data_IF_955984192752
#
_entry.id   IF_955984192752
#
_cell.length_a   1.000
_cell.length_b   1.000
_cell.length_c   1.000
_cell.angle_alpha   90.00
_cell.angle_beta   90.00
_cell.angle_gamma   90.00
#
_symmetry.space_group_name_H-M   'P 1'
#
loop_
_entity.id
_entity.type
_entity.pdbx_description
1 polymer ?
#
# COMPACT_ATOMS: atom_id res chain seq x y z
N UNK A 1 -20.43 18.40 6.76
CA UNK A 1 -20.37 18.47 4.88
C UNK A 1 -19.11 17.47 5.41
N UNK A 2 -18.94 15.99 4.07
CA UNK A 2 -17.92 15.63 4.02
C UNK A 2 -16.87 16.67 3.33
N UNK A 3 -15.43 16.83 3.54
CA UNK A 3 -14.80 17.62 2.87
C UNK A 3 -14.04 16.91 1.68
N UNK A 4 -14.03 15.82 1.70
CA UNK A 4 -13.28 14.62 0.69
C UNK A 4 -14.51 14.14 0.26
N UNK A 5 -14.23 14.29 -1.15
CA UNK A 5 -15.31 13.66 -2.66
C UNK A 5 -14.77 12.73 -3.21
N UNK A 6 -13.43 12.67 -3.21
CA UNK A 6 -12.96 10.71 -3.56
C UNK A 6 -11.88 10.90 -3.01
N UNK A 7 -10.72 9.32 -3.55
CA UNK A 7 -9.62 9.44 -3.35
C UNK A 7 -8.94 8.42 -4.27
N UNK A 8 -7.89 8.32 -4.99
CA UNK A 8 -6.96 7.84 -5.58
C UNK A 8 -5.63 7.43 -4.99
N UNK A 9 -5.41 6.06 -5.09
CA UNK A 9 -4.54 4.98 -4.45
C UNK A 9 -3.51 4.81 -5.40
N UNK A 10 -2.13 5.20 -5.96
CA UNK A 10 -1.31 4.93 -6.69
C UNK A 10 -0.40 4.00 -6.27
N UNK A 11 0.25 2.97 -7.10
CA UNK A 11 0.59 1.68 -6.55
C UNK A 11 0.24 1.23 -4.81
N UNK A 12 -0.51 1.20 -4.55
CA UNK A 12 -0.93 0.53 -2.77
C UNK A 12 -0.15 -1.00 -2.62
N UNK A 13 1.74 -0.78 -2.68
CA UNK A 13 1.77 -1.92 -2.10
C UNK A 13 2.48 -2.08 -1.23
N UNK A 14 2.61 -3.38 -0.48
CA UNK A 14 3.33 -3.21 1.05
C UNK A 14 4.84 -3.07 1.47
N UNK A 15 5.21 -2.21 1.95
CA UNK A 15 6.69 -2.05 2.65
C UNK A 15 6.91 -3.04 3.40
N UNK A 16 6.11 -3.80 4.28
CA UNK A 16 6.31 -5.34 4.86
C UNK A 16 6.87 -6.44 4.03
N UNK A 17 5.84 -6.55 2.99
CA UNK A 17 6.53 -7.68 1.67
C UNK A 17 7.49 -6.97 1.36
N UNK A 18 7.67 -6.08 1.04
CA UNK A 18 9.40 -5.68 0.03
C UNK A 18 10.38 -5.99 1.20
N UNK A 19 9.88 -5.78 2.45
CA UNK A 19 11.01 -5.99 3.28
C UNK A 19 11.30 -7.55 3.79
N UNK A 20 10.19 -8.10 4.18
CA UNK A 20 10.73 -9.96 4.26
C UNK A 20 11.40 -10.22 2.98
N UNK A 21 10.89 -9.80 1.72
CA UNK A 21 11.96 -10.38 0.57
C UNK A 21 12.99 -10.13 0.40
N UNK A 22 13.13 -8.55 0.76
CA UNK A 22 14.81 -7.83 0.71
C UNK A 22 15.90 -8.39 1.56
N UNK A 23 15.11 -8.62 2.73
CA UNK A 23 16.33 -8.48 4.08
C UNK A 23 16.06 -9.59 5.20
N UNK A 24 16.62 -10.71 5.35
CA UNK A 24 16.68 -11.72 6.14
C UNK A 24 16.58 -11.24 7.48
N UNK A 25 17.02 -10.15 8.22
CA UNK A 25 17.05 -9.63 9.56
C UNK A 25 15.85 -9.08 9.91
N UNK A 26 14.92 -9.03 9.11
CA UNK A 26 13.70 -7.97 9.65
C UNK A 26 13.22 -8.87 10.63
N UNK A 27 13.33 -9.85 10.95
CA UNK A 27 12.21 -10.89 12.77
C UNK A 27 13.60 -10.19 13.50
N UNK A 28 14.77 -10.28 13.44
CA UNK A 28 15.66 -9.48 14.38
C UNK A 28 15.62 -8.23 14.44
N UNK A 29 15.46 -7.48 13.77
CA UNK A 29 15.33 -6.16 13.44
C UNK A 29 14.14 -5.22 14.30
N UNK A 30 13.03 -6.22 13.99
CA UNK A 30 11.54 -5.73 14.69
C UNK A 30 11.64 -6.20 16.18
N UNK A 31 12.64 -7.24 16.49
CA UNK A 31 12.48 -7.89 17.83
C UNK A 31 13.41 -6.67 18.68
N UNK A 32 14.24 -6.42 18.00
CA UNK A 32 15.53 -4.90 18.59
C UNK A 32 14.06 -3.99 19.02
N UNK A 33 13.51 -3.51 17.76
CA UNK A 33 12.63 -2.39 17.41
C UNK A 33 11.85 -2.66 19.30
N UNK A 34 10.97 -3.34 18.94
CA UNK A 34 10.35 -3.59 20.08
C UNK A 34 11.12 -3.21 21.60
N UNK A 35 12.38 -4.12 21.82
CA UNK A 35 12.83 -3.26 23.03
C UNK A 35 13.48 -2.13 23.07
N UNK A 36 13.67 -1.57 22.21
CA UNK A 36 13.96 -0.01 21.92
C UNK A 36 12.93 0.71 22.77
N UNK A 37 11.39 0.13 21.86
CA UNK A 37 10.58 0.94 21.99
C UNK A 37 9.92 1.20 23.33
N UNK A 38 10.14 -0.10 24.34
CA UNK A 38 10.21 0.04 25.47
C UNK A 38 10.66 0.82 26.58
N UNK A 39 11.51 0.85 25.97
CA UNK A 39 12.33 2.25 26.53
C UNK A 39 12.33 3.41 26.37
N UNK A 40 12.27 3.88 24.72
CA UNK A 40 11.70 5.30 24.46
C UNK A 40 11.11 4.94 22.92
N UNK A 41 9.90 4.92 22.21
CA UNK A 41 9.51 4.74 21.06
C UNK A 41 9.99 5.51 19.81
N UNK A 42 10.32 6.76 20.15
CA UNK A 42 11.31 7.87 19.23
C UNK A 42 12.45 7.59 19.21
N UNK A 43 12.96 6.99 20.08
CA UNK A 43 15.18 6.33 20.02
C UNK A 43 14.91 5.89 18.53
N UNK A 44 15.97 6.09 17.56
CA UNK A 44 16.85 5.59 16.62
C UNK A 44 17.06 4.28 16.39
N UNK A 45 16.22 3.70 15.60
CA UNK A 45 16.64 2.33 15.46
C UNK A 45 18.33 2.20 15.04
N UNK A 46 19.22 0.92 15.10
CA UNK A 46 20.19 1.10 14.53
C UNK A 46 20.58 1.48 12.93
N UNK A 47 21.69 2.02 12.39
CA UNK A 47 22.01 2.45 10.91
C UNK A 47 21.88 1.27 10.30
N UNK A 48 21.98 0.24 10.71
CA UNK A 48 21.87 -1.07 9.39
C UNK A 48 20.51 -1.64 9.31
N UNK A 49 19.81 -1.03 10.43
CA UNK A 49 18.53 -1.53 10.32
C UNK A 49 17.21 -1.02 9.14
N UNK A 50 17.76 0.15 8.97
CA UNK A 50 16.71 0.89 7.69
C UNK A 50 17.86 1.89 7.08
N UNK A 51 18.07 1.72 5.82
CA UNK A 51 18.51 2.87 4.85
C UNK A 51 18.22 4.97 5.17
N UNK A 52 17.05 4.89 5.78
CA UNK A 52 16.83 6.23 6.28
C UNK A 52 16.72 6.02 7.56
N UNK A 53 17.09 7.29 8.54
CA UNK A 53 17.24 7.07 9.87
C UNK A 53 15.78 6.94 10.04
N UNK A 54 15.25 6.16 11.32
CA UNK A 54 13.97 5.69 11.54
C UNK A 54 13.94 5.20 13.34
N UNK A 55 13.05 5.69 13.50
CA UNK A 55 12.54 5.59 15.22
C UNK A 55 12.14 3.71 15.19
N UNK A 56 12.14 3.37 16.46
CA UNK A 56 11.79 2.26 17.00
C UNK A 56 10.07 2.15 16.72
N UNK A 57 9.62 2.93 16.86
CA UNK A 57 7.78 2.69 16.80
C UNK A 57 7.77 3.14 15.10
N UNK A 58 8.15 4.04 14.19
CA UNK A 58 7.92 3.76 12.97
C UNK A 58 8.42 2.64 12.33
N UNK A 59 9.92 2.03 12.22
CA UNK A 59 9.93 0.57 11.92
C UNK A 59 9.44 -0.60 12.27
N UNK A 60 8.34 -0.61 13.88
CA UNK A 60 7.52 -1.48 14.07
C UNK A 60 6.42 -1.01 13.63
N UNK A 61 5.84 -0.05 12.84
CA UNK A 61 4.67 0.63 12.47
C UNK A 61 4.47 -0.09 10.74
N UNK A 62 5.94 -0.01 10.44
CA UNK A 62 5.96 -0.68 9.10
C UNK A 62 6.22 -2.34 8.77
N UNK A 63 6.80 -2.29 9.56
CA UNK A 63 7.55 -4.10 9.54
C UNK A 63 7.23 -5.39 10.51
N UNK A 64 6.21 -4.58 11.20
CA UNK A 64 5.59 -5.72 12.44
C UNK A 64 4.16 -6.71 11.87
N UNK A 65 4.73 -7.59 12.19
CA UNK A 65 3.25 -8.39 11.17
C UNK A 65 1.77 -8.16 11.99
N UNK A 66 1.49 -7.64 13.61
CA UNK A 66 0.58 -7.35 14.30
C UNK A 66 0.28 -5.97 14.78
N UNK A 67 -0.66 -5.76 15.69
CA UNK A 67 -1.37 -4.71 15.81
C UNK A 67 -0.47 -3.45 15.99
N UNK A 68 0.88 -3.53 16.20
CA UNK A 68 1.97 -2.57 15.89
C UNK A 68 2.03 -1.87 14.79
N UNK A 69 1.49 -2.39 13.41
CA UNK A 69 1.70 -2.56 12.02
C UNK A 69 0.61 -1.53 11.83
N UNK A 70 1.11 -0.32 12.04
CA UNK A 70 0.01 1.26 12.25
C UNK A 70 -0.32 1.25 10.54
N UNK A 71 0.95 1.35 9.89
CA UNK A 71 1.05 1.60 9.02
C UNK A 71 0.94 0.45 7.60
N UNK A 72 0.86 -0.60 7.80
CA UNK A 72 0.70 -2.08 7.05
C UNK A 72 -0.75 -1.58 6.51
N UNK A 73 -0.93 -1.64 5.67
CA UNK A 73 -2.67 -1.41 4.72
C UNK A 73 -2.52 -2.23 3.23
N UNK A 74 -1.48 -3.18 3.35
CA UNK A 74 -1.42 -3.59 1.96
C UNK A 74 -0.68 -4.97 1.49
N UNK A 75 -0.74 -5.39 2.87
CA UNK A 75 0.59 -6.77 3.16
C UNK A 75 -0.17 -7.99 2.65
N UNK A 76 0.31 -8.94 1.88
CA UNK A 76 -0.30 -9.55 1.03
C UNK A 76 -0.72 -11.14 1.80
N UNK A 77 -0.30 -11.37 2.90
CA UNK A 77 -1.00 -11.55 4.28
C UNK A 77 -2.20 -11.28 4.94
N UNK A 78 -2.57 -9.86 4.68
CA UNK A 78 -3.54 -9.69 5.79
C UNK A 78 -4.91 -10.16 5.64
N UNK A 79 -5.81 -10.48 6.50
CA UNK A 79 -6.93 -11.33 6.22
C UNK A 79 -7.97 -10.13 5.77
N UNK A 80 -8.99 -10.66 5.46
CA UNK A 80 -9.72 -9.74 4.74
C UNK A 80 -10.58 -8.98 6.16
N UNK A 81 -10.73 -9.82 7.47
CA UNK A 81 -11.06 -8.61 8.69
C UNK A 81 -10.09 -7.49 9.10
N UNK A 82 -8.69 -7.84 9.05
CA UNK A 82 -7.64 -6.94 8.93
C UNK A 82 -8.00 -6.24 7.76
N UNK A 83 -7.43 -6.43 6.58
CA UNK A 83 -8.24 -5.47 5.80
C UNK A 83 -9.67 -4.43 5.65
N UNK A 84 -10.60 -5.18 6.21
CA UNK A 84 -11.86 -4.30 6.26
C UNK A 84 -11.55 -3.42 7.46
N UNK A 85 -10.82 -3.69 8.78
CA UNK A 85 -10.65 -3.12 9.69
C UNK A 85 -9.52 -1.86 9.06
N UNK A 86 -9.00 -1.82 8.73
CA UNK A 86 -7.72 -1.02 7.82
C UNK A 86 -8.38 -0.02 6.89
N UNK A 87 -9.22 -0.62 6.14
CA UNK A 87 -9.25 0.05 4.97
C UNK A 87 -10.71 0.36 4.76
N UNK A 88 -11.60 -0.19 5.14
CA UNK A 88 -13.71 -0.43 5.38
C UNK A 88 -14.02 1.35 5.46
N UNK A 89 -13.20 1.76 6.12
CA UNK A 89 -13.99 3.38 6.78
C UNK A 89 -13.77 4.19 5.26
N UNK A 90 -12.70 3.98 4.64
CA UNK A 90 -13.06 4.77 2.92
C UNK A 90 -14.33 4.74 2.34
N UNK A 91 -15.52 5.28 2.36
CA UNK A 91 -16.58 5.48 1.72
C UNK A 91 -16.54 6.21 0.91
N UNK A 92 -15.60 7.26 0.59
CA UNK A 92 -15.86 7.86 -0.91
C UNK A 92 -15.52 6.92 -1.70
N UNK A 93 -16.22 7.31 -3.40
CA UNK A 93 -15.44 7.28 -4.75
C UNK A 93 -13.80 6.86 -4.38
N UNK A 94 -13.07 5.75 -4.64
CA UNK A 94 -11.47 5.14 -4.73
C UNK A 94 -11.62 4.68 -5.80
N UNK A 95 -10.54 5.26 -7.05
CA UNK A 95 -9.87 4.68 -7.78
C UNK A 95 -8.38 4.52 -7.04
N UNK A 96 -7.95 2.53 -7.53
CA UNK A 96 -6.93 1.92 -7.13
C UNK A 96 -6.02 1.98 -8.36
N UNK A 97 -5.04 2.24 -8.51
CA UNK A 97 -4.06 2.22 -9.45
C UNK A 97 -2.68 1.15 -9.11
N UNK A 98 -2.55 -0.28 -9.95
CA UNK A 98 -1.88 -0.80 -9.53
C UNK A 98 -0.76 -0.97 -10.36
N UNK A 99 0.52 -1.16 -10.25
CA UNK A 99 1.59 -1.17 -11.18
C UNK A 99 2.12 -2.58 -10.82
N UNK A 100 2.39 -3.13 -12.39
CA UNK A 100 1.92 -4.59 -12.79
C UNK A 100 3.57 -4.67 -12.31
N UNK A 101 4.47 -3.93 -12.80
CA UNK A 101 6.32 -4.18 -13.27
C UNK A 101 6.88 -3.49 -12.09
N UNK A 102 5.80 -2.97 -11.09
CA UNK A 102 5.99 -2.79 -9.38
C UNK A 102 7.47 -3.06 -9.06
N UNK A 103 8.62 -2.30 -8.78
CA UNK A 103 10.02 -2.87 -8.28
C UNK A 103 9.79 -3.35 -6.50
N UNK A 104 8.91 -3.23 -5.77
CA UNK A 104 8.77 -3.27 -4.23
C UNK A 104 7.83 -4.27 -4.27
N UNK A 105 6.96 -4.84 -5.05
CA UNK A 105 6.03 -6.35 -5.48
C UNK A 105 7.43 -7.70 -5.29
N UNK A 106 7.42 -8.29 -4.48
CA UNK A 106 8.22 -9.67 -4.52
C UNK A 106 7.75 -10.52 -5.86
N UNK A 107 8.69 -11.27 -6.20
CA UNK A 107 8.35 -12.01 -7.43
C UNK A 107 7.09 -13.33 -6.84
N UNK A 108 7.64 -13.83 -5.62
CA UNK A 108 6.78 -14.78 -5.12
C UNK A 108 5.15 -14.34 -4.66
N UNK A 109 4.77 -13.00 -5.06
CA UNK A 109 3.16 -11.88 -4.75
C UNK A 109 2.76 -11.96 -6.03
N UNK A 110 3.71 -11.66 -7.20
CA UNK A 110 3.41 -11.09 -8.56
C UNK A 110 2.35 -12.25 -9.29
N UNK A 111 3.02 -13.47 -8.83
CA UNK A 111 1.87 -14.65 -9.38
C UNK A 111 0.12 -14.40 -9.29
N UNK A 112 0.23 -14.25 -7.91
CA UNK A 112 -1.48 -13.28 -7.69
C UNK A 112 -1.41 -12.33 -7.25
N UNK A 113 -0.82 -11.65 -7.89
CA UNK A 113 -1.03 -9.76 -7.63
C UNK A 113 -2.33 -9.09 -8.18
N UNK A 114 -3.53 -9.86 -9.11
CA UNK A 114 -4.90 -9.54 -9.24
C UNK A 114 -5.21 -9.76 -7.63
N UNK A 115 -5.12 -11.19 -7.83
CA UNK A 115 -5.97 -11.30 -6.34
C UNK A 115 -5.64 -10.94 -5.53
N UNK A 116 -4.31 -9.79 -4.93
CA UNK A 116 -4.58 -9.13 -3.87
C UNK A 116 -5.23 -7.79 -4.34
N UNK A 117 -4.66 -7.32 -5.69
CA UNK A 117 -5.47 -5.99 -6.29
C UNK A 117 -6.89 -6.10 -5.76
N UNK A 118 -7.54 -7.48 -5.93
CA UNK A 118 -8.94 -7.54 -5.89
C UNK A 118 -9.58 -7.59 -4.27
N UNK A 119 -8.67 -8.21 -3.40
CA UNK A 119 -8.90 -8.07 -1.87
C UNK A 119 -8.95 -7.15 -1.28
N UNK A 120 -7.88 -5.89 -1.42
CA UNK A 120 -7.61 -4.67 -1.20
C UNK A 120 -8.78 -3.65 -2.04
N UNK A 121 -9.17 -3.80 -2.94
CA UNK A 121 -10.20 -3.27 -4.04
C UNK A 121 -11.80 -3.58 -2.81
N UNK A 122 -11.88 -4.55 -2.59
CA UNK A 122 -12.79 -5.38 -1.86
C UNK A 122 -13.21 -4.90 -0.27
N UNK A 123 -12.21 -4.58 0.26
CA UNK A 123 -12.06 -4.20 1.43
C UNK A 123 -12.25 -2.53 1.54
N UNK A 124 -12.40 -2.22 0.17
CA UNK A 124 -12.69 -0.66 0.01
C UNK A 124 -13.96 -0.32 -0.30
N UNK A 125 -15.19 0.12 0.39
CA UNK A 125 -16.88 0.35 0.11
C UNK A 125 -16.49 1.43 -1.12
N UNK A 126 -15.63 2.47 -1.35
CA UNK A 126 -15.59 3.35 -1.99
C UNK A 126 -15.21 3.11 -3.42
N UNK A 127 -14.70 1.80 -3.49
CA UNK A 127 -13.93 1.16 -4.51
C UNK A 127 -15.19 0.46 -5.52
N UNK A 128 -15.56 -0.54 -4.24
CA UNK A 128 -16.70 -0.88 -5.23
C UNK A 128 -17.95 -0.19 -5.29
N UNK A 129 -18.53 0.80 -4.43
CA UNK A 129 -19.95 1.51 -4.85
C UNK A 129 -19.48 2.24 -5.76
N UNK A 130 -18.54 2.72 -6.14
CA UNK A 130 -18.40 3.52 -7.33
C UNK A 130 -18.00 2.74 -8.45
N UNK A 131 -18.04 1.39 -8.75
CA UNK A 131 -18.03 0.71 -9.80
C UNK A 131 -16.58 0.63 -10.64
N UNK A 132 -15.76 0.96 -9.80
CA UNK A 132 -14.13 0.87 -10.60
C UNK A 132 -13.47 -0.28 -10.35
N UNK A 133 -13.50 -0.54 -10.80
CA UNK A 133 -12.35 -1.90 -10.99
C UNK A 133 -10.98 -1.77 -10.26
N UNK A 134 -10.06 -2.76 -9.77
CA UNK A 134 -8.90 -2.56 -9.32
C UNK A 134 -8.15 -2.14 -11.08
N UNK A 135 -7.36 -1.34 -11.42
CA UNK A 135 -6.93 -0.93 -12.42
C UNK A 135 -5.40 -1.29 -12.06
N UNK A 136 -5.24 -2.43 -13.49
CA UNK A 136 -3.43 -2.66 -13.27
C UNK A 136 -2.30 -2.23 -14.64
N UNK A 137 -1.66 -1.59 -14.22
CA UNK A 137 -1.35 -0.39 -15.59
C UNK A 137 -0.07 -1.80 -15.67
N UNK A 138 -0.43 -2.28 -17.08
CA UNK A 138 1.05 -3.02 -17.62
C UNK A 138 2.25 -2.68 -17.89
N UNK A 139 2.88 -3.24 -17.31
CA UNK A 139 4.33 -2.81 -17.60
C UNK A 139 5.28 -1.45 -16.42
N UNK A 140 3.85 -0.86 -16.27
CA UNK A 140 4.26 0.16 -15.16
C UNK A 140 5.29 -0.32 -13.60
N UNK A 141 6.24 0.62 -13.38
CA UNK A 141 6.92 0.55 -12.24
C UNK A 141 6.52 1.26 -11.40
N UNK A 142 6.49 1.15 -10.04
CA UNK A 142 6.18 1.53 -8.83
C UNK A 142 5.83 3.01 -9.23
N UNK A 143 6.66 3.99 -9.66
CA UNK A 143 6.35 5.41 -9.91
C UNK A 143 5.29 6.06 -11.12
N UNK A 144 4.79 4.60 -11.77
CA UNK A 144 4.09 4.70 -12.78
C UNK A 144 4.98 4.78 -14.41
N UNK A 145 6.39 5.19 -14.11
CA UNK A 145 7.40 5.14 -15.19
C UNK A 145 6.77 4.24 -16.55
N UNK A 146 7.09 5.06 -17.85
CA UNK A 146 7.02 4.55 -18.88
C UNK A 146 5.18 4.60 -19.37
N UNK A 147 4.24 5.00 -18.46
CA UNK A 147 3.21 4.62 -18.22
C UNK A 147 2.13 5.84 -18.13
N UNK A 148 2.71 7.26 -18.20
CA UNK A 148 2.36 8.23 -17.16
C UNK A 148 1.46 8.96 -17.75
N UNK A 149 1.14 8.77 -19.35
CA UNK A 149 -0.45 8.85 -19.78
C UNK A 149 -1.62 7.80 -19.66
N UNK A 150 -1.49 6.37 -19.32
CA UNK A 150 -2.23 6.07 -18.57
C UNK A 150 -2.83 6.24 -17.54
N UNK A 151 -1.96 6.86 -16.66
CA UNK A 151 -2.48 7.15 -14.83
C UNK A 151 -3.09 8.37 -15.62
N UNK A 152 -2.82 9.08 -16.31
CA UNK A 152 -3.75 10.54 -16.77
C UNK A 152 -5.39 10.36 -17.06
N UNK A 153 -5.00 9.39 -17.88
CA UNK A 153 -6.40 8.69 -18.91
C UNK A 153 -7.75 7.82 -17.71
N UNK A 154 -7.14 7.52 -16.60
CA UNK A 154 -7.79 6.66 -15.45
C UNK A 154 -8.16 8.13 -14.72
N UNK A 155 -7.21 8.71 -14.85
CA UNK A 155 -7.62 10.02 -13.49
C UNK A 155 -8.72 10.89 -14.10
N UNK A 156 -8.78 11.23 -15.09
CA UNK A 156 -9.51 12.06 -16.05
C UNK A 156 -10.58 11.19 -15.55
N UNK A 157 -10.91 9.84 -16.12
CA UNK A 157 -12.74 9.11 -16.37
C UNK A 157 -12.77 9.29 -14.99
N UNK A 158 -11.98 8.79 -13.92
CA UNK A 158 -12.27 9.06 -12.36
C UNK A 158 -13.21 10.61 -11.99
N UNK A 159 -12.84 11.42 -12.66
CA UNK A 159 -13.00 12.56 -11.99
C UNK A 159 -14.30 12.72 -13.05
N UNK A 160 -14.47 12.34 -14.03
CA UNK A 160 -15.77 12.87 -14.63
C UNK A 160 -14.84 13.51 -16.16
N UNK A 161 -13.92 14.00 -16.18
CA UNK A 161 -13.37 14.99 -16.86
C UNK A 161 -13.16 14.22 -18.29
N UNK A 162 -14.19 13.38 -18.69
CA UNK A 162 -13.72 13.03 -19.94
C UNK A 162 -14.16 13.94 -21.18
N UNK A 163 -13.34 14.20 -21.68
CA UNK A 163 -13.45 16.12 -22.90
C UNK A 163 -14.55 15.62 -23.49
N UNK A 164 -15.56 16.52 -23.59
CA UNK A 164 -15.91 16.87 -25.02
C UNK A 164 -14.86 17.10 -26.28
N UNK A 165 -14.14 16.35 -26.51
CA UNK A 165 -13.33 16.02 -28.13
C UNK A 165 -14.22 15.46 -28.79
N UNK A 166 -14.41 16.09 -30.29
CA UNK A 166 -15.29 16.14 -31.13
C UNK A 166 -14.80 15.43 -32.53
#
# INVERSE_FOLDING_TARGET
EKIIKGAILQAPVSDRDNRLASNPSTAEDIALARTIAETDPLELMPRWADDAPITAQRFLSLYAPDEDAADDFFSSDLSAQQLQKRLGHMKVPTLCLFSESDEYVPIEIRASYQDLANRICEAIPGAISGGIPPVILSGATHNCGGREELVVQQVERFLGMESISS
#
